data_IF_457370483230
#
_entry.id   IF_457370483230
#
_cell.length_a   1.000
_cell.length_b   1.000
_cell.length_c   1.000
_cell.angle_alpha   90.00
_cell.angle_beta   90.00
_cell.angle_gamma   90.00
#
_symmetry.space_group_name_H-M   'P 1'
#
loop_
_entity.id
_entity.type
_entity.pdbx_description
1 polymer ?
#
# COMPACT_ATOMS: atom_id res chain seq x y z
N UNK A 1 25.59 -11.42 3.27
CA UNK A 1 24.33 -10.99 4.27
C UNK A 1 22.99 -10.61 3.59
N UNK A 2 22.34 -10.89 4.14
CA UNK A 2 20.80 -10.30 3.50
C UNK A 2 20.68 -8.58 4.40
N UNK A 3 19.72 -8.06 3.45
CA UNK A 3 20.01 -6.75 3.23
C UNK A 3 18.69 -5.88 4.73
N UNK A 4 19.16 -5.12 4.98
CA UNK A 4 18.44 -5.02 6.25
C UNK A 4 16.81 -4.60 6.29
N UNK A 5 16.51 -4.15 4.81
CA UNK A 5 15.39 -4.12 4.55
C UNK A 5 14.89 -4.23 3.40
N UNK A 6 13.66 -4.92 2.63
CA UNK A 6 13.20 -5.85 1.52
C UNK A 6 12.22 -4.32 1.17
N UNK A 7 12.32 -3.88 -0.35
CA UNK A 7 11.67 -3.40 -1.10
C UNK A 7 11.53 -4.10 -2.50
N UNK A 8 9.78 -3.53 -2.47
CA UNK A 8 9.19 -4.16 -3.77
C UNK A 8 8.53 -2.71 -4.44
N UNK A 9 8.52 -1.97 -5.69
CA UNK A 9 8.27 -1.03 -5.99
C UNK A 9 6.66 -1.47 -6.30
N UNK A 10 5.94 0.02 -6.35
CA UNK A 10 4.75 -0.16 -6.37
C UNK A 10 3.94 0.95 -7.53
N UNK A 11 2.86 0.49 -8.26
CA UNK A 11 2.12 0.99 -9.60
C UNK A 11 0.88 1.58 -8.80
N UNK A 12 0.54 1.81 -7.57
CA UNK A 12 -1.03 2.54 -7.48
C UNK A 12 -0.56 3.40 -6.03
N UNK A 13 -1.34 4.38 -5.77
CA UNK A 13 -0.91 5.41 -4.69
C UNK A 13 -1.58 4.37 -2.95
N UNK A 14 -0.35 3.43 -2.92
CA UNK A 14 -0.68 2.67 -1.56
C UNK A 14 0.72 2.31 -1.44
N UNK A 15 1.26 2.50 0.33
CA UNK A 15 2.43 1.89 0.73
C UNK A 15 2.15 1.04 1.87
N UNK A 16 2.66 -0.14 1.61
CA UNK A 16 2.60 -1.21 3.04
C UNK A 16 3.86 -1.46 3.76
N UNK A 17 4.38 -1.21 5.15
CA UNK A 17 5.19 -1.25 5.82
C UNK A 17 4.98 -2.03 6.88
N UNK A 18 6.53 -3.07 6.70
CA UNK A 18 6.37 -3.58 7.97
C UNK A 18 6.89 -3.57 8.83
N UNK A 19 7.12 -2.87 10.12
CA UNK A 19 8.48 -2.44 10.55
C UNK A 19 9.38 -3.66 11.45
N UNK A 20 8.94 -4.45 12.09
CA UNK A 20 8.80 -5.07 13.42
C UNK A 20 8.83 -6.29 13.34
N UNK A 21 8.83 -7.42 11.92
CA UNK A 21 8.95 -8.97 12.03
C UNK A 21 10.04 -9.16 11.30
N UNK A 22 11.23 -8.82 11.36
CA UNK A 22 12.68 -8.71 10.75
C UNK A 22 13.54 -10.13 11.77
N UNK A 23 14.30 -10.77 11.67
CA UNK A 23 14.88 -12.13 12.70
C UNK A 23 16.18 -11.89 12.55
N UNK A 24 16.94 -10.55 11.23
CA UNK A 24 18.20 -10.52 11.41
C UNK A 24 19.01 -9.67 12.43
N UNK A 25 19.85 -10.41 13.14
CA UNK A 25 20.48 -9.81 14.58
C UNK A 25 22.08 -9.99 14.46
N UNK A 26 22.61 -8.97 13.32
CA UNK A 26 23.85 -8.17 13.23
C UNK A 26 24.77 -8.65 14.63
N UNK A 27 25.90 -9.04 14.78
CA UNK A 27 26.86 -9.39 15.80
C UNK A 27 27.11 -7.24 16.26
N UNK A 28 27.23 -6.41 15.32
CA UNK A 28 27.92 -5.25 15.38
C UNK A 28 26.51 -4.04 15.73
N UNK A 29 25.16 -4.82 16.69
CA UNK A 29 24.29 -4.38 16.46
C UNK A 29 23.95 -4.66 17.98
N UNK A 30 24.04 -4.09 19.06
CA UNK A 30 23.79 -3.75 20.29
C UNK A 30 22.40 -4.12 20.89
N UNK A 31 21.96 -4.97 21.66
CA UNK A 31 20.61 -4.92 22.15
C UNK A 31 20.10 -3.97 22.77
N UNK A 32 18.64 -3.44 22.42
CA UNK A 32 18.05 -2.29 23.50
C UNK A 32 17.98 -3.32 24.70
N UNK A 33 18.05 -2.20 25.45
CA UNK A 33 17.87 -2.11 27.09
C UNK A 33 16.07 -2.65 27.66
N UNK A 34 15.78 -3.75 27.86
CA UNK A 34 14.32 -4.12 28.04
C UNK A 34 13.79 -2.67 29.66
N UNK A 35 14.84 -2.89 30.13
CA UNK A 35 14.73 -2.17 31.41
C UNK A 35 14.45 -0.60 31.79
N UNK A 36 14.74 0.02 29.97
CA UNK A 36 14.38 1.43 29.82
C UNK A 36 13.08 1.50 29.59
N UNK A 37 12.25 2.35 30.22
CA UNK A 37 10.72 2.95 30.38
C UNK A 37 10.22 2.67 28.72
N UNK A 38 9.32 1.86 28.40
CA UNK A 38 8.08 1.99 27.27
C UNK A 38 9.40 1.56 26.23
N UNK A 39 10.36 0.61 26.56
CA UNK A 39 11.04 -0.49 25.73
C UNK A 39 10.33 -1.67 25.47
N UNK A 40 9.84 -1.98 24.12
CA UNK A 40 9.78 -3.76 23.94
C UNK A 40 10.50 -3.99 22.77
N UNK A 41 10.85 -5.27 23.02
CA UNK A 41 11.86 -6.05 22.14
C UNK A 41 11.21 -7.29 21.14
N UNK A 42 10.19 -7.58 21.84
CA UNK A 42 9.57 -8.70 21.26
C UNK A 42 8.89 -7.78 19.81
N UNK A 43 8.93 -8.62 18.63
CA UNK A 43 8.49 -8.57 17.37
C UNK A 43 6.72 -8.78 17.04
N UNK A 44 6.45 -8.21 16.24
CA UNK A 44 5.38 -8.34 16.10
C UNK A 44 4.94 -9.54 14.79
N UNK A 45 4.72 -10.62 15.24
CA UNK A 45 5.36 -11.99 14.55
C UNK A 45 4.11 -12.10 13.64
N UNK A 46 4.49 -13.21 12.36
CA UNK A 46 3.86 -12.86 11.25
C UNK A 46 3.37 -12.19 10.57
N UNK A 47 3.25 -10.46 10.66
CA UNK A 47 3.05 -9.45 10.00
C UNK A 47 3.81 -9.59 8.59
N UNK A 48 4.95 -9.63 8.42
CA UNK A 48 5.45 -9.72 7.11
C UNK A 48 5.10 -10.70 6.15
N UNK A 49 4.89 -12.02 6.74
CA UNK A 49 4.10 -13.19 5.34
C UNK A 49 2.44 -11.92 5.44
N UNK A 50 1.76 -11.89 6.42
CA UNK A 50 0.41 -11.00 6.30
C UNK A 50 0.55 -9.52 5.66
N UNK A 51 1.58 -9.27 5.19
CA UNK A 51 1.61 -7.56 4.68
C UNK A 51 2.49 -8.53 3.14
N UNK A 52 3.03 -9.48 2.74
CA UNK A 52 3.43 -9.74 1.73
C UNK A 52 2.03 -10.66 0.85
N UNK A 53 1.61 -10.99 1.78
CA UNK A 53 -0.42 -11.44 1.30
C UNK A 53 -0.92 -10.68 1.00
N UNK A 54 -1.12 -9.36 2.06
CA UNK A 54 -2.04 -8.21 1.60
C UNK A 54 -1.33 -7.89 0.05
N UNK A 55 -0.30 -7.51 -0.13
CA UNK A 55 0.25 -7.07 -1.82
C UNK A 55 0.07 -7.96 -2.91
N UNK A 56 0.11 -9.45 -2.43
CA UNK A 56 -0.27 -10.24 -3.65
C UNK A 56 -1.76 -10.50 -3.47
N UNK A 57 -2.50 -10.10 -2.91
CA UNK A 57 -3.77 -10.17 -3.02
C UNK A 57 -4.24 -9.11 -3.96
N UNK A 58 -3.74 -8.10 -3.93
CA UNK A 58 -3.77 -7.09 -4.71
C UNK A 58 -2.94 -6.71 -6.27
N UNK A 59 -2.17 -7.55 -6.63
CA UNK A 59 -1.81 -7.94 -7.45
C UNK A 59 -2.54 -8.51 -8.10
N UNK A 60 -2.90 -10.07 -7.49
CA UNK A 60 -3.61 -10.83 -8.37
C UNK A 60 -5.02 -10.67 -9.38
N UNK A 61 -5.58 -10.04 -7.83
CA UNK A 61 -7.32 -9.52 -8.55
C UNK A 61 -7.11 -7.94 -8.81
N UNK A 62 -6.85 -6.99 -8.62
CA UNK A 62 -6.61 -6.03 -9.17
C UNK A 62 -5.40 -5.51 -10.19
N UNK A 63 -3.94 -5.97 -10.37
CA UNK A 63 -3.55 -6.01 -11.13
C UNK A 63 -2.61 -4.26 -10.55
N UNK A 64 -2.98 -3.98 -8.99
CA UNK A 64 -2.49 -3.27 -8.43
C UNK A 64 -0.92 -3.89 -7.25
N UNK A 65 0.06 -3.27 -7.58
CA UNK A 65 1.02 -3.00 -6.99
C UNK A 65 1.48 -1.83 -5.83
N UNK A 66 1.15 -2.71 -4.73
CA UNK A 66 1.56 -1.47 -3.48
C UNK A 66 3.03 -1.44 -3.13
N UNK A 67 3.72 0.15 -3.05
CA UNK A 67 4.84 0.26 -2.73
C UNK A 67 5.31 -1.13 -1.25
N UNK A 68 5.88 -1.85 -1.42
CA UNK A 68 6.24 -2.67 0.03
C UNK A 68 7.32 -2.66 0.65
N UNK A 69 7.57 -2.47 1.53
CA UNK A 69 9.02 -2.30 2.85
C UNK A 69 8.56 -3.22 3.65
N UNK A 70 10.00 -3.80 4.05
CA UNK A 70 9.32 -4.73 5.01
C UNK A 70 10.81 -4.69 5.59
N UNK A 71 11.01 -4.18 7.21
CA UNK A 71 12.37 -4.35 7.80
C UNK A 71 12.46 -6.07 8.07
N UNK A 72 13.75 -6.24 7.68
CA UNK A 72 13.95 -7.51 8.29
C UNK A 72 15.48 -7.44 9.50
N UNK A 73 15.48 -6.97 10.06
CA UNK A 73 16.36 -6.69 11.71
C UNK A 73 14.93 -6.82 12.37
N UNK A 74 15.68 -7.64 13.57
CA UNK A 74 14.85 -7.88 14.73
C UNK A 74 14.58 -6.29 15.61
N UNK A 75 13.38 -6.36 16.10
CA UNK A 75 13.20 -5.23 16.75
C UNK A 75 14.10 -4.90 18.24
N UNK A 76 14.37 -6.39 18.89
CA UNK A 76 15.70 -6.02 19.35
C UNK A 76 16.99 -5.53 19.48
N UNK A 77 17.39 -5.09 18.19
CA UNK A 77 18.32 -4.35 17.56
C UNK A 77 18.16 -3.18 17.41
N UNK A 78 17.06 -1.96 16.45
CA UNK A 78 16.53 -1.30 16.49
C UNK A 78 14.87 -1.17 16.59
N UNK A 79 14.26 -0.20 16.66
CA UNK A 79 12.91 -0.17 16.71
C UNK A 79 12.64 1.11 15.40
N UNK A 80 12.49 0.35 13.89
CA UNK A 80 11.61 1.47 13.12
C UNK A 80 10.28 2.14 13.57
N UNK A 81 9.85 2.08 15.11
CA UNK A 81 8.29 2.73 14.80
C UNK A 81 8.80 3.61 16.31
N UNK A 82 9.86 4.18 16.57
CA UNK A 82 10.33 5.21 17.59
C UNK A 82 11.60 6.06 16.34
N UNK A 83 11.38 7.76 17.37
CA UNK A 83 12.20 8.31 16.65
C UNK A 83 13.92 7.83 16.72
N UNK A 84 15.02 8.38 15.70
CA UNK A 84 15.71 7.66 15.83
C UNK A 84 16.81 7.87 16.94
N UNK A 85 16.67 8.32 18.46
CA UNK A 85 17.24 8.63 19.31
C UNK A 85 16.94 7.51 20.55
N UNK A 86 15.58 6.93 20.20
CA UNK A 86 14.77 6.07 21.06
C UNK A 86 14.80 4.76 20.01
N UNK A 87 15.17 4.69 19.14
CA UNK A 87 15.05 3.17 18.29
C UNK A 87 16.53 2.73 18.26
N UNK A 88 17.37 3.16 18.72
CA UNK A 88 18.84 2.67 18.46
C UNK A 88 19.52 2.93 19.96
N UNK A 89 20.29 2.14 20.70
CA UNK A 89 21.31 2.24 21.86
C UNK A 89 22.43 3.79 21.46
N UNK A 90 22.94 4.19 22.25
CA UNK A 90 23.53 5.09 22.42
C UNK A 90 24.88 4.54 21.53
N UNK A 91 25.65 5.51 20.39
CA UNK A 91 26.87 4.51 19.74
C UNK A 91 26.46 3.44 19.00
N UNK A 92 25.27 3.18 18.70
CA UNK A 92 24.96 1.97 17.86
C UNK A 92 24.97 2.42 16.38
N UNK A 93 25.89 2.77 15.53
CA UNK A 93 26.35 3.03 14.08
C UNK A 93 25.60 2.16 13.25
N UNK A 94 25.59 0.66 13.58
CA UNK A 94 24.76 -0.18 12.34
C UNK A 94 23.26 -0.38 12.61
N UNK A 95 22.69 -0.09 13.61
CA UNK A 95 21.51 0.08 14.04
C UNK A 95 20.64 1.34 13.24
N UNK A 96 21.82 2.82 13.60
CA UNK A 96 21.03 3.77 12.92
C UNK A 96 21.48 3.74 11.30
N UNK A 97 22.33 2.93 10.87
CA UNK A 97 22.37 2.81 9.58
C UNK A 97 21.22 1.93 8.60
N UNK A 98 20.60 0.72 9.82
CA UNK A 98 19.60 0.32 9.41
C UNK A 98 18.16 0.79 9.38
N UNK A 99 17.96 1.63 10.58
CA UNK A 99 16.91 2.37 10.94
C UNK A 99 16.66 3.70 9.86
N UNK A 100 17.56 4.31 9.49
CA UNK A 100 17.77 5.55 8.39
C UNK A 100 17.59 5.02 6.72
N UNK A 101 18.09 3.50 6.56
CA UNK A 101 17.90 2.94 5.43
C UNK A 101 16.27 2.51 4.84
N UNK A 102 15.79 2.17 6.42
CA UNK A 102 14.12 1.50 6.25
C UNK A 102 13.25 2.99 6.18
N UNK A 103 13.44 3.84 6.96
CA UNK A 103 12.61 5.40 7.05
C UNK A 103 12.79 6.09 5.45
N UNK A 104 14.54 5.86 4.81
CA UNK A 104 14.63 6.38 3.53
C UNK A 104 13.66 5.67 2.50
N UNK A 105 13.57 4.68 2.51
CA UNK A 105 13.00 3.60 1.64
C UNK A 105 11.16 4.15 1.32
N UNK A 106 11.00 4.57 3.03
CA UNK A 106 9.56 4.85 3.41
C UNK A 106 9.20 5.97 2.94
N UNK A 107 10.16 7.25 2.80
CA UNK A 107 10.27 8.79 2.09
C UNK A 107 10.02 8.40 0.68
N UNK A 108 10.72 7.52 0.05
CA UNK A 108 10.81 7.63 -1.21
C UNK A 108 9.68 6.93 -1.64
N UNK A 109 9.11 5.75 -1.17
CA UNK A 109 7.71 5.27 -1.80
C UNK A 109 6.73 6.05 -1.38
N UNK A 110 6.56 6.91 -0.94
CA UNK A 110 5.59 8.23 -0.45
C UNK A 110 5.53 9.08 -1.18
N UNK A 111 6.56 9.58 -1.97
CA UNK A 111 6.81 10.65 -2.99
C UNK A 111 6.25 9.77 -3.64
N UNK A 112 6.72 8.56 -4.58
CA UNK A 112 5.76 7.56 -5.54
C UNK A 112 4.89 7.83 -5.86
N UNK A 113 4.32 7.13 -4.58
CA UNK A 113 2.82 7.39 -4.33
C UNK A 113 2.28 8.45 -4.38
N UNK A 114 2.71 9.36 -4.09
CA UNK A 114 1.41 10.48 -4.03
C UNK A 114 1.67 11.33 -5.39
N UNK A 115 3.18 11.19 -6.09
CA UNK A 115 2.79 11.36 -7.73
C UNK A 115 1.72 10.74 -8.52
N UNK A 116 1.37 9.35 -8.23
CA UNK A 116 0.97 8.50 -9.02
C UNK A 116 -0.87 8.84 -8.61
N UNK A 117 -1.23 9.14 -7.34
CA UNK A 117 -2.35 9.74 -7.06
C UNK A 117 -2.35 11.31 -7.23
N UNK A 118 -1.38 12.21 -7.41
CA UNK A 118 -1.68 13.32 -8.24
C UNK A 118 -1.97 13.64 -9.98
N UNK A 119 -1.14 12.32 -10.58
CA UNK A 119 -1.66 11.75 -11.55
C UNK A 119 -3.10 12.07 -11.93
N UNK A 120 -3.38 13.15 -13.18
CA UNK A 120 -4.67 13.53 -13.99
C UNK A 120 -5.17 11.86 -14.23
N UNK A 121 -6.52 11.52 -13.95
CA UNK A 121 -6.65 10.26 -14.32
C UNK A 121 -7.08 10.56 -15.65
N UNK A 122 -6.57 11.17 -16.82
CA UNK A 122 -6.62 10.47 -18.10
C UNK A 122 -7.34 9.21 -18.12
N UNK A 123 -8.64 9.58 -18.04
CA UNK A 123 -9.66 8.63 -18.89
C UNK A 123 -8.59 7.09 -19.27
N UNK A 124 -8.13 6.58 -18.23
CA UNK A 124 -7.96 5.11 -18.67
C UNK A 124 -8.93 4.12 -19.29
N UNK A 125 -9.16 4.82 -20.79
CA UNK A 125 -10.25 3.83 -21.34
C UNK A 125 -9.78 2.21 -20.99
N UNK A 126 -10.33 1.39 -20.03
CA UNK A 126 -10.96 0.55 -20.18
C UNK A 126 -11.67 -0.26 -21.20
N UNK A 127 -10.54 -0.85 -22.59
CA UNK A 127 -10.73 -0.96 -24.07
C UNK A 127 -11.15 -2.56 -23.08
N UNK A 128 -12.27 -2.59 -22.85
CA UNK A 128 -12.76 -4.06 -22.83
C UNK A 128 -14.30 -4.60 -21.95
N UNK A 129 -15.53 -3.37 -22.09
CA UNK A 129 -16.77 -3.40 -21.71
C UNK A 129 -17.36 -2.16 -22.12
N UNK A 130 -18.74 -2.34 -23.23
CA UNK A 130 -19.48 -1.48 -23.66
C UNK A 130 -19.43 -0.18 -23.11
N UNK A 131 -19.65 0.76 -23.93
CA UNK A 131 -20.07 1.92 -23.43
C UNK A 131 -21.14 2.26 -23.05
N UNK A 132 -21.17 2.64 -21.60
CA UNK A 132 -21.91 3.71 -20.97
C UNK A 132 -21.22 4.80 -20.33
N UNK A 133 -21.27 5.90 -21.69
CA UNK A 133 -20.53 7.37 -20.98
C UNK A 133 -21.97 8.12 -19.80
N UNK A 134 -21.29 8.68 -18.80
CA UNK A 134 -21.72 9.60 -17.70
C UNK A 134 -20.89 10.40 -17.48
N UNK A 135 -21.47 11.50 -18.61
CA UNK A 135 -20.64 12.63 -18.04
C UNK A 135 -20.93 13.34 -16.37
N UNK A 136 -20.21 13.59 -15.79
CA UNK A 136 -20.83 13.89 -14.35
C UNK A 136 -19.85 15.76 -14.59
N UNK A 137 -20.39 16.67 -15.21
CA UNK A 137 -20.13 18.23 -14.77
C UNK A 137 -20.73 18.56 -13.62
N UNK A 138 -19.44 18.95 -13.23
CA UNK A 138 -19.67 19.47 -11.89
C UNK A 138 -20.37 20.67 -12.12
N UNK A 139 -21.21 21.29 -11.86
CA UNK A 139 -22.05 22.75 -11.05
C UNK A 139 -22.95 22.42 -10.29
N UNK A 140 -23.49 22.24 -9.23
CA UNK A 140 -24.30 22.71 -8.37
C UNK A 140 -24.69 21.72 -7.15
N UNK A 141 -24.18 21.21 -5.70
CA UNK A 141 -24.59 20.72 -4.91
C UNK A 141 -25.65 21.27 -4.21
N UNK A 142 -26.91 21.16 -4.63
CA UNK A 142 -28.21 21.36 -3.67
C UNK A 142 -27.64 20.54 -2.32
N UNK A 143 -28.00 21.53 -0.98
CA UNK A 143 -28.06 21.09 -0.03
C UNK A 143 -29.34 20.77 0.43
N UNK A 144 -29.80 19.29 -0.15
CA UNK A 144 -30.69 18.57 1.15
C UNK A 144 -31.20 17.09 0.28
N UNK A 145 -31.23 16.24 1.66
CA UNK A 145 -31.65 14.39 1.17
C UNK A 145 -30.62 13.79 0.78
N UNK A 146 -30.38 12.89 1.64
CA UNK A 146 -29.89 11.87 1.22
C UNK A 146 -31.36 11.07 1.11
N UNK A 147 -31.64 10.07 0.17
CA UNK A 147 -32.30 8.54 -0.49
C UNK A 147 -31.52 8.06 -0.90
N UNK A 148 -31.66 6.78 0.16
CA UNK A 148 -31.19 5.55 -0.83
C UNK A 148 -31.82 4.55 -1.45
N UNK A 149 -31.63 5.06 -2.45
CA UNK A 149 -32.33 3.59 -3.50
C UNK A 149 -31.80 2.37 -3.67
N UNK A 150 -32.55 1.92 -2.96
CA UNK A 150 -32.03 0.35 -3.11
C UNK A 150 -32.53 -0.27 -4.37
N UNK A 151 -31.64 -0.94 -5.37
CA UNK A 151 -31.75 -1.54 -6.29
C UNK A 151 -32.62 -2.77 -6.28
N UNK A 152 -33.64 -2.11 -7.25
CA UNK A 152 -34.92 -3.28 -7.78
C UNK A 152 -34.16 -4.27 -9.01
N UNK A 153 -34.22 -5.33 -8.90
CA UNK A 153 -33.64 -6.06 -10.23
C UNK A 153 -33.71 -5.09 -11.29
N UNK A 154 -32.97 -6.33 -12.12
CA UNK A 154 -32.74 -5.44 -13.62
C UNK A 154 -34.11 -6.22 -14.39
N UNK A 155 -34.81 -5.71 -15.53
CA UNK A 155 -35.68 -6.60 -16.58
C UNK A 155 -35.13 -7.74 -17.67
N UNK A 156 -35.82 -8.51 -17.67
CA UNK A 156 -35.37 -9.37 -18.39
C UNK A 156 -34.96 -8.64 -20.22
N UNK A 157 -34.07 -9.64 -21.00
CA UNK A 157 -33.80 -8.89 -22.58
C UNK A 157 -34.95 -9.85 -23.21
N UNK A 158 -35.41 -9.27 -24.06
CA UNK A 158 -35.71 -9.87 -25.50
C UNK A 158 -34.62 -9.37 -26.68
N UNK A 159 -33.69 -10.36 -27.52
CA UNK A 159 -33.45 -9.43 -28.56
C UNK A 159 -33.96 -9.15 -29.52
N UNK A 160 -34.08 -7.81 -30.13
CA UNK A 160 -34.48 -6.74 -31.01
C UNK A 160 -33.30 -7.62 -32.37
N UNK A 161 -33.76 -8.66 -33.26
CA UNK A 161 -32.92 -8.39 -34.63
C UNK A 161 -33.58 -7.44 -35.63
N UNK A 162 -32.85 -6.47 -35.71
CA UNK A 162 -32.93 -5.42 -37.07
C UNK A 162 -32.21 -6.22 -38.32
N UNK A 163 -33.25 -6.95 -39.03
CA UNK A 163 -32.55 -6.90 -40.49
C UNK A 163 -32.64 -5.91 -41.31
N UNK A 164 -31.49 -5.88 -42.16
CA UNK A 164 -31.82 -4.60 -42.90
C UNK A 164 -32.76 -5.09 -44.35
N UNK A 165 -33.58 -4.23 -44.99
CA UNK A 165 -34.96 -4.47 -45.85
C UNK A 165 -33.78 -3.69 -47.59
N UNK A 166 -33.21 -4.70 -47.90
CA UNK A 166 -32.66 -3.97 -49.49
C UNK A 166 -34.21 -4.89 -50.37
N UNK A 167 -34.60 -3.35 -51.15
CA UNK A 167 -35.24 -3.27 -52.03
C UNK A 167 -34.41 -2.33 -53.36
N UNK A 168 -34.26 -3.11 -54.06
CA UNK A 168 -34.60 -2.84 -55.41
C UNK A 168 -33.93 -3.97 -56.27
#
# INVERSE_FOLDING_TARGET
AEAAVSYAPGNCPLVLTCPHDGSLRPADMPDRDPQQPGVVTCNDDLVAPLTRRVHQLLTDRYGLEAFLIVNNVDRLKVNMNRSEARACQPGAAASVTAYRAYHGRVRAALEAASRLAAAPTTMREWVGATRCFWTFTDRTIPSSGWSLATASRPPCWTPVTTRPSSAL
#
